data_IF_234880695293
#
_entry.id   IF_234880695293
#
_cell.length_a   1.000
_cell.length_b   1.000
_cell.length_c   1.000
_cell.angle_alpha   90.00
_cell.angle_beta   90.00
_cell.angle_gamma   90.00
#
_symmetry.space_group_name_H-M   'P 1'
#
loop_
_entity.id
_entity.type
_entity.pdbx_description
1 polymer ?
#
# COMPACT_ATOMS: atom_id res chain seq x y z
N UNK A 1 -16.19 18.11 -9.84
CA UNK A 1 -14.76 18.29 -9.99
C UNK A 1 -13.52 17.06 -9.33
N UNK A 2 -12.73 16.71 -10.09
CA UNK A 2 -12.02 15.41 -8.98
C UNK A 2 -11.58 16.08 -7.75
N UNK A 3 -11.31 15.43 -6.66
CA UNK A 3 -10.69 16.10 -5.11
C UNK A 3 -9.13 16.27 -5.58
N UNK A 4 -8.65 17.47 -5.06
CA UNK A 4 -7.40 17.81 -5.35
C UNK A 4 -6.88 16.68 -3.88
N UNK A 5 -5.78 16.28 -4.19
CA UNK A 5 -4.77 15.16 -2.95
C UNK A 5 -5.89 14.68 -2.16
N UNK A 6 -6.39 13.50 -3.12
CA UNK A 6 -6.90 12.39 -2.17
C UNK A 6 -6.08 11.62 -1.52
N UNK A 7 -6.82 11.94 -0.09
CA UNK A 7 -5.94 11.31 0.94
C UNK A 7 -5.63 9.78 0.81
N UNK A 8 -5.12 8.73 1.81
CA UNK A 8 -5.64 7.01 1.75
C UNK A 8 -4.43 6.59 2.23
N UNK A 9 -4.62 5.59 2.80
CA UNK A 9 -3.62 4.47 3.36
C UNK A 9 -2.71 3.91 2.84
N UNK A 10 -1.56 3.06 3.13
CA UNK A 10 -0.70 2.41 2.16
C UNK A 10 -1.64 0.94 2.53
N UNK A 11 -2.34 0.68 3.76
CA UNK A 11 -2.70 -0.58 3.64
C UNK A 11 -3.65 -0.57 5.12
N UNK A 12 -2.88 -1.51 5.84
CA UNK A 12 -3.16 -2.12 7.13
C UNK A 12 -3.27 -1.06 8.34
N UNK A 13 -4.72 -1.39 8.87
CA UNK A 13 -4.74 -0.69 10.33
C UNK A 13 -4.87 -1.45 11.25
N UNK A 14 -4.42 -1.32 12.74
CA UNK A 14 -4.54 -1.93 14.19
C UNK A 14 -5.67 -2.63 13.88
N UNK A 15 -5.65 -3.75 14.21
CA UNK A 15 -7.10 -4.59 14.87
C UNK A 15 -7.36 -4.42 16.20
N UNK A 16 -8.96 -4.41 16.41
CA UNK A 16 -9.24 -4.58 17.24
C UNK A 16 -9.30 -5.38 18.65
N UNK A 17 -8.59 -5.13 19.75
CA UNK A 17 -7.91 -5.92 21.20
C UNK A 17 -9.08 -6.96 21.30
N UNK A 18 -10.08 -6.81 20.96
CA UNK A 18 -10.98 -8.27 20.85
C UNK A 18 -10.83 -9.48 19.84
N UNK A 19 -10.85 -8.74 18.61
CA UNK A 19 -10.57 -9.71 17.39
C UNK A 19 -8.96 -10.37 17.82
N UNK A 20 -7.82 -9.33 17.42
CA UNK A 20 -6.32 -10.28 17.72
C UNK A 20 -5.32 -9.50 18.59
N UNK A 21 -4.85 -10.61 19.07
CA UNK A 21 -3.30 -9.49 19.76
C UNK A 21 -2.62 -8.12 19.26
N UNK A 22 -3.20 -7.10 19.88
CA UNK A 22 -2.87 -5.51 19.33
C UNK A 22 -1.47 -5.42 19.74
N UNK A 23 -0.96 -4.76 18.54
CA UNK A 23 0.49 -4.19 18.25
C UNK A 23 1.41 -5.62 18.03
N UNK A 24 0.88 -6.43 16.92
CA UNK A 24 1.75 -7.09 16.45
C UNK A 24 1.63 -7.44 15.03
N UNK A 25 2.91 -7.77 14.19
CA UNK A 25 2.34 -7.40 12.72
C UNK A 25 1.77 -9.10 12.51
N UNK A 26 2.38 -9.86 12.75
CA UNK A 26 1.18 -11.20 12.67
C UNK A 26 0.35 -11.63 14.01
N UNK A 27 -0.96 -10.95 14.14
CA UNK A 27 -1.59 -11.09 15.12
C UNK A 27 -2.59 -12.19 15.32
N UNK A 28 -2.24 -13.01 16.57
CA UNK A 28 -2.75 -14.33 16.69
C UNK A 28 -4.29 -13.70 16.53
N UNK A 29 -5.31 -14.37 16.05
CA UNK A 29 -6.67 -14.12 16.50
C UNK A 29 -7.51 -14.92 17.68
N UNK A 30 -8.12 -14.46 18.31
CA UNK A 30 -8.70 -14.45 19.81
C UNK A 30 -10.01 -14.86 19.79
N UNK A 31 -10.44 -14.84 18.60
CA UNK A 31 -11.93 -15.37 18.08
C UNK A 31 -11.56 -16.78 17.37
N UNK A 32 -12.77 -17.73 17.11
CA UNK A 32 -12.93 -18.86 16.70
C UNK A 32 -14.12 -19.32 15.47
N UNK A 33 -14.14 -19.87 14.77
CA UNK A 33 -14.90 -20.39 14.20
C UNK A 33 -15.89 -19.14 13.52
N UNK A 34 -17.47 -19.43 13.99
CA UNK A 34 -18.29 -18.22 13.38
C UNK A 34 -18.24 -16.91 14.15
N UNK A 35 -17.77 -16.97 15.40
CA UNK A 35 -17.56 -15.73 16.26
C UNK A 35 -16.09 -15.23 15.59
N UNK A 36 -15.37 -15.59 14.92
CA UNK A 36 -14.12 -15.19 13.64
C UNK A 36 -14.86 -14.60 12.88
N UNK A 37 -15.59 -15.38 12.36
CA UNK A 37 -16.14 -14.75 11.02
C UNK A 37 -16.87 -13.72 10.78
N UNK A 38 -18.12 -13.19 11.95
CA UNK A 38 -18.77 -12.34 12.51
C UNK A 38 -17.52 -10.58 12.63
N UNK A 39 -16.72 -11.76 13.98
CA UNK A 39 -16.05 -10.58 14.35
C UNK A 39 -15.11 -9.91 13.11
N UNK A 40 -14.48 -10.43 12.26
CA UNK A 40 -13.43 -9.85 11.12
C UNK A 40 -14.43 -9.05 10.05
N UNK A 41 -15.82 -8.87 9.77
CA UNK A 41 -16.78 -7.95 9.44
C UNK A 41 -17.21 -6.91 10.37
N UNK A 42 -17.35 -7.31 11.77
CA UNK A 42 -17.52 -5.90 12.59
C UNK A 42 -15.72 -5.25 12.60
N UNK A 43 -14.76 -5.59 12.43
CA UNK A 43 -13.62 -5.15 12.52
C UNK A 43 -13.45 -4.04 11.37
N UNK A 44 -13.93 -5.04 10.14
CA UNK A 44 -14.13 -4.06 8.70
C UNK A 44 -15.16 -2.63 8.65
N UNK A 45 -16.15 -2.48 9.68
CA UNK A 45 -16.86 -1.68 9.76
C UNK A 45 -15.97 -0.74 10.33
N UNK A 46 -15.31 -1.32 11.88
CA UNK A 46 -14.82 -0.47 12.46
C UNK A 46 -13.53 0.30 12.03
N UNK A 47 -12.87 -0.39 11.15
CA UNK A 47 -12.00 0.19 10.09
C UNK A 47 -12.25 1.46 9.33
N UNK A 48 -13.63 0.72 8.76
CA UNK A 48 -14.20 1.85 8.10
C UNK A 48 -14.55 3.09 8.43
N UNK A 49 -15.54 3.19 9.60
CA UNK A 49 -15.88 3.80 10.80
C UNK A 49 -14.73 5.21 10.69
N UNK A 50 -13.74 4.58 10.80
CA UNK A 50 -12.13 5.31 11.56
C UNK A 50 -12.22 6.17 10.53
N UNK A 51 -11.47 5.41 9.21
CA UNK A 51 -10.77 6.19 7.95
C UNK A 51 -12.38 7.22 8.03
N UNK A 52 -13.40 6.62 7.79
CA UNK A 52 -14.68 8.18 7.52
C UNK A 52 -14.40 9.30 8.27
N UNK A 53 -14.55 8.75 9.56
CA UNK A 53 -14.27 9.80 10.59
C UNK A 53 -13.18 10.81 10.49
N UNK A 54 -11.84 10.10 9.78
CA UNK A 54 -10.75 11.12 9.94
C UNK A 54 -11.13 11.50 8.58
N UNK A 55 -11.85 11.50 7.84
CA UNK A 55 -12.03 12.26 6.45
C UNK A 55 -11.24 11.89 5.48
N UNK A 56 -10.85 10.45 5.40
CA UNK A 56 -10.01 9.85 4.73
C UNK A 56 -10.96 9.54 2.67
N UNK A 57 -10.43 9.69 2.07
CA UNK A 57 -10.44 10.25 0.52
C UNK A 57 -11.27 8.60 -0.04
N UNK A 58 -9.94 7.97 0.07
CA UNK A 58 -9.83 6.64 -0.80
C UNK A 58 -9.56 5.75 0.36
N UNK A 59 -10.29 4.52 1.02
CA UNK A 59 -10.50 4.02 2.03
C UNK A 59 -10.14 2.73 1.56
N UNK A 60 -9.46 2.08 2.70
CA UNK A 60 -9.26 0.03 2.46
C UNK A 60 -10.44 -0.36 3.59
N UNK A 61 -10.01 -1.43 3.27
CA UNK A 61 -10.17 -2.60 4.39
C UNK A 61 -9.97 -2.41 5.84
N UNK A 62 -8.14 -1.58 5.57
CA UNK A 62 -7.13 -2.03 6.94
C UNK A 62 -6.72 -3.26 7.11
N UNK A 63 -7.14 -4.51 6.11
CA UNK A 63 -6.32 -5.41 6.55
C UNK A 63 -7.12 -6.16 7.52
N UNK A 64 -8.46 -5.93 8.02
CA UNK A 64 -8.68 -6.42 9.35
C UNK A 64 -9.27 -8.29 9.36
N UNK A 65 -9.54 -8.35 7.95
CA UNK A 65 -9.72 -9.55 7.76
C UNK A 65 -8.46 -10.83 7.61
N UNK A 66 -7.19 -10.47 7.69
CA UNK A 66 -5.95 -10.90 7.18
C UNK A 66 -5.18 -11.17 8.92
N UNK A 67 -4.23 -12.08 9.15
CA UNK A 67 -3.58 -12.14 9.99
C UNK A 67 -2.37 -11.27 9.43
N UNK A 68 -1.67 -11.12 8.56
CA UNK A 68 -0.79 -11.25 7.41
C UNK A 68 -1.02 -10.93 6.33
N UNK A 69 -0.41 -9.72 5.46
CA UNK A 69 -0.90 -8.83 4.21
C UNK A 69 -0.63 -9.98 3.31
N UNK A 70 0.81 -10.82 3.42
CA UNK A 70 1.15 -11.85 2.30
C UNK A 70 0.14 -13.19 2.93
N UNK A 71 0.95 -13.91 3.73
CA UNK A 71 0.88 -15.30 4.12
C UNK A 71 -0.43 -15.58 4.03
N UNK A 72 -1.54 -14.84 4.78
CA UNK A 72 -2.74 -14.98 4.86
C UNK A 72 -3.36 -15.42 3.77
N UNK A 73 -2.96 -14.54 2.20
CA UNK A 73 -3.43 -14.69 0.14
C UNK A 73 -2.85 -16.16 0.56
N UNK A 74 -1.51 -16.91 1.00
CA UNK A 74 -0.86 -17.85 0.47
C UNK A 74 -1.70 -19.24 1.18
N UNK A 75 -2.52 -19.03 2.08
CA UNK A 75 -2.71 -19.83 3.10
C UNK A 75 -4.14 -20.50 2.44
N UNK A 76 -4.79 -19.83 1.05
CA UNK A 76 -5.93 -20.10 0.38
C UNK A 76 -5.25 -20.68 -0.92
N UNK A 77 -4.37 -20.90 -1.36
CA UNK A 77 -3.54 -21.43 -2.39
C UNK A 77 -3.19 -23.23 -2.57
N UNK A 78 -3.28 -24.15 -3.38
CA UNK A 78 -3.26 -24.74 -3.64
C UNK A 78 -1.48 -25.20 -3.77
N UNK A 79 -1.03 -26.34 -3.47
CA UNK A 79 0.46 -26.51 -4.34
C UNK A 79 1.42 -25.94 -2.78
N UNK A 80 1.41 -25.49 -2.02
CA UNK A 80 1.87 -25.18 -0.96
C UNK A 80 1.26 -25.48 0.79
N UNK A 81 3.00 -26.02 1.27
CA UNK A 81 2.52 -26.69 2.31
C UNK A 81 2.95 -26.52 3.32
N UNK A 82 2.16 -25.74 4.80
CA UNK A 82 2.29 -25.09 5.57
C UNK A 82 3.05 -25.93 6.50
N UNK A 83 3.22 -27.00 6.42
CA UNK A 83 3.85 -28.15 7.48
C UNK A 83 5.19 -28.23 7.07
N UNK A 84 5.30 -28.41 6.01
CA UNK A 84 6.73 -28.59 5.24
C UNK A 84 7.47 -26.60 5.53
N UNK A 85 8.03 -26.81 6.43
CA UNK A 85 8.79 -25.00 6.67
C UNK A 85 10.27 -25.10 6.72
N UNK A 86 10.59 -24.13 5.91
CA UNK A 86 11.91 -23.85 5.82
C UNK A 86 12.37 -22.52 6.27
N UNK A 87 13.65 -22.47 6.17
CA UNK A 87 14.18 -21.14 6.84
C UNK A 87 14.91 -20.18 5.89
N UNK A 88 14.46 -19.00 5.67
CA UNK A 88 14.57 -18.17 4.48
C UNK A 88 14.90 -16.89 5.22
N UNK A 89 15.65 -16.39 4.20
CA UNK A 89 16.41 -14.78 4.74
C UNK A 89 15.09 -13.83 4.11
N UNK A 90 14.50 -13.41 4.60
CA UNK A 90 13.14 -12.17 3.92
C UNK A 90 14.05 -10.85 3.96
N UNK A 91 13.72 -10.66 2.47
CA UNK A 91 14.10 -9.45 1.95
C UNK A 91 15.60 -8.89 2.75
N UNK A 92 16.24 -10.29 2.54
CA UNK A 92 17.82 -9.67 2.85
C UNK A 92 17.74 -9.26 4.34
N UNK A 93 16.65 -9.34 5.23
CA UNK A 93 16.77 -8.33 6.50
C UNK A 93 16.93 -9.42 7.86
N UNK A 94 15.92 -10.29 7.73
CA UNK A 94 15.76 -11.28 8.90
C UNK A 94 15.61 -12.42 8.54
N UNK A 95 15.93 -14.29 9.49
CA UNK A 95 15.63 -15.38 8.78
C UNK A 95 14.11 -15.23 9.58
N UNK A 96 13.58 -16.14 8.40
CA UNK A 96 11.76 -16.46 8.96
C UNK A 96 11.98 -17.62 8.30
N UNK A 97 10.98 -18.56 9.48
CA UNK A 97 10.57 -20.05 8.60
C UNK A 97 9.12 -19.84 7.78
N UNK A 98 9.30 -20.50 6.52
CA UNK A 98 8.05 -20.06 5.88
C UNK A 98 7.70 -21.46 5.05
N UNK A 99 6.27 -21.40 4.73
CA UNK A 99 5.92 -22.78 4.13
C UNK A 99 6.54 -23.26 2.41
N UNK A 100 6.59 -24.17 2.19
CA UNK A 100 7.03 -24.63 1.22
C UNK A 100 6.16 -24.47 0.00
N UNK A 101 6.37 -24.74 -1.04
CA UNK A 101 5.80 -24.71 -2.30
C UNK A 101 6.46 -26.02 -3.17
N UNK A 102 5.58 -27.21 -3.47
CA UNK A 102 5.35 -28.32 -3.22
C UNK A 102 4.92 -29.36 -4.50
N UNK A 103 4.24 -28.43 -5.01
CA UNK A 103 3.85 -28.91 -6.63
C UNK A 103 3.12 -27.15 -7.10
N UNK A 104 2.60 -27.58 -8.57
CA UNK A 104 1.75 -26.53 -9.11
C UNK A 104 1.29 -25.24 -8.28
N UNK A 105 1.75 -24.31 -8.08
CA UNK A 105 0.11 -23.27 -7.46
C UNK A 105 -0.97 -23.34 -7.93
N UNK A 106 -2.15 -23.10 -7.07
CA UNK A 106 -3.16 -22.20 -7.98
C UNK A 106 -3.81 -21.88 -7.14
N UNK A 107 -5.07 -21.32 -7.25
CA UNK A 107 -6.37 -20.47 -6.28
C UNK A 107 -7.99 -21.13 -6.45
N UNK A 108 -7.91 -21.94 -5.93
CA UNK A 108 -9.04 -22.84 -5.44
C UNK A 108 -10.56 -21.84 -5.56
N UNK A 109 -10.39 -21.39 -5.16
CA UNK A 109 -11.54 -20.00 -4.62
C UNK A 109 -10.99 -18.61 -4.73
N UNK A 110 -11.94 -17.66 -4.65
CA UNK A 110 -11.80 -16.14 -4.16
C UNK A 110 -11.14 -16.22 -2.94
N UNK A 111 -10.07 -14.95 -2.59
CA UNK A 111 -9.90 -14.99 -1.10
C UNK A 111 -10.76 -13.64 -0.61
N UNK A 112 -10.34 -12.81 -1.26
CA UNK A 112 -10.64 -11.33 -0.91
C UNK A 112 -11.75 -11.22 -1.54
N UNK A 113 -12.46 -12.01 -2.05
CA UNK A 113 -13.75 -10.99 -2.86
C UNK A 113 -15.13 -10.68 -2.16
N UNK A 114 -15.59 -11.89 -1.11
CA UNK A 114 -16.19 -11.65 -0.49
C UNK A 114 -16.46 -10.35 0.64
N UNK A 115 -15.00 -10.40 0.89
CA UNK A 115 -14.77 -9.24 2.28
C UNK A 115 -14.92 -7.80 1.50
N UNK A 116 -14.69 -7.68 0.26
CA UNK A 116 -14.57 -6.72 -0.49
C UNK A 116 -16.10 -6.73 -1.43
N UNK A 117 -16.68 -7.53 -1.08
CA UNK A 117 -18.37 -6.89 -1.68
C UNK A 117 -18.94 -6.56 -0.41
N UNK A 118 -18.56 -7.12 0.70
CA UNK A 118 -18.83 -7.09 2.17
C UNK A 118 -18.68 -5.72 2.63
N UNK A 119 -17.45 -4.73 2.35
CA UNK A 119 -16.87 -3.51 2.57
C UNK A 119 -17.65 -2.42 1.71
N UNK A 120 -17.78 -2.75 -0.06
CA UNK A 120 -18.27 -2.39 -0.70
C UNK A 120 -20.14 -1.60 -0.74
N UNK A 121 -20.66 -2.76 -0.01
CA UNK A 121 -22.28 -2.30 0.76
C UNK A 121 -22.36 -1.54 2.32
N UNK A 122 -21.16 -1.29 2.64
CA UNK A 122 -20.93 -0.31 3.73
C UNK A 122 -20.85 1.32 2.81
N UNK A 123 -20.28 1.15 1.68
CA UNK A 123 -19.56 2.75 1.34
C UNK A 123 -19.79 2.78 0.02
N UNK A 124 -20.16 4.53 -0.11
CA UNK A 124 -20.13 4.62 -1.67
C UNK A 124 -18.39 5.24 -1.96
N UNK A 125 -17.55 5.51 -1.00
CA UNK A 125 -16.20 6.11 -1.04
C UNK A 125 -15.62 4.88 -2.24
N UNK A 126 -14.54 5.66 -2.57
CA UNK A 126 -13.82 4.84 -3.45
C UNK A 126 -12.82 4.08 -2.61
N UNK A 127 -12.95 2.83 -3.31
CA UNK A 127 -12.55 1.61 -2.14
C UNK A 127 -11.19 1.26 -3.06
N UNK A 128 -9.95 1.46 -2.64
CA UNK A 128 -8.94 0.89 -2.45
C UNK A 128 -8.33 -0.60 -2.01
N UNK A 129 -8.36 -1.34 -2.32
CA UNK A 129 -7.89 -2.85 -1.78
C UNK A 129 -6.48 -3.01 -2.21
N UNK A 130 -5.66 -3.61 -1.25
CA UNK A 130 -4.48 -4.01 -0.97
C UNK A 130 -4.34 -5.63 -1.24
N UNK A 131 -3.23 -6.07 -2.45
CA UNK A 131 -2.84 -7.58 -2.19
C UNK A 131 -1.46 -7.53 -2.58
N UNK A 132 -1.04 -8.80 -1.96
CA UNK A 132 0.66 -8.93 -2.11
C UNK A 132 0.47 -9.01 -3.55
N UNK A 133 2.15 -8.47 -4.06
CA UNK A 133 2.50 -8.65 -5.16
C UNK A 133 3.76 -9.95 -5.21
N UNK A 134 3.59 -10.48 -6.77
CA UNK A 134 4.21 -11.29 -6.98
C UNK A 134 5.53 -12.14 -6.72
N UNK A 135 6.56 -10.94 -6.86
CA UNK A 135 7.78 -10.64 -6.50
C UNK A 135 7.97 -10.68 -4.71
N UNK A 136 7.08 -10.48 -3.90
CA UNK A 136 7.27 -10.29 -2.19
C UNK A 136 6.57 -11.98 -2.21
N UNK A 137 5.34 -12.52 -2.65
CA UNK A 137 4.91 -13.45 -2.44
C UNK A 137 6.25 -14.74 -2.94
N UNK A 138 6.84 -15.06 -3.55
CA UNK A 138 8.22 -15.70 -4.06
C UNK A 138 9.09 -15.47 -2.63
N UNK A 139 9.36 -14.17 -2.14
CA UNK A 139 10.47 -13.78 -1.18
C UNK A 139 9.91 -14.45 0.28
N UNK A 140 8.52 -14.52 0.42
CA UNK A 140 8.02 -15.27 1.48
C UNK A 140 8.03 -16.94 1.89
N UNK A 141 8.54 -17.65 0.47
CA UNK A 141 8.28 -18.83 0.19
C UNK A 141 9.61 -19.73 0.39
N UNK A 142 9.36 -20.87 0.26
CA UNK A 142 10.63 -21.40 -0.48
C UNK A 142 10.29 -22.38 -1.47
N UNK A 143 10.94 -22.65 -2.63
CA UNK A 143 10.48 -23.32 -3.58
C UNK A 143 11.43 -24.24 -3.68
N UNK A 144 10.46 -25.89 -3.73
CA UNK A 144 10.64 -26.94 -4.09
C UNK A 144 10.50 -27.22 -4.96
N UNK A 145 9.52 -27.10 -5.69
CA UNK A 145 9.07 -27.38 -7.14
C UNK A 145 9.36 -27.21 -8.45
N UNK A 146 9.13 -25.48 -8.31
CA UNK A 146 9.70 -24.70 -9.60
C UNK A 146 11.01 -24.41 -9.87
N UNK A 147 12.02 -24.22 -8.71
CA UNK A 147 13.39 -24.06 -8.93
C UNK A 147 13.60 -23.08 -8.99
N UNK A 148 13.07 -22.20 -9.27
CA UNK A 148 12.96 -20.79 -9.68
C UNK A 148 12.36 -19.74 -9.59
N UNK A 149 12.51 -18.40 -8.94
CA UNK A 149 11.85 -17.65 -8.64
C UNK A 149 11.18 -16.83 -9.52
N UNK A 150 11.71 -16.32 -10.73
CA UNK A 150 11.16 -15.92 -11.98
C UNK A 150 9.84 -16.42 -12.05
N UNK A 151 10.03 -18.09 -12.32
CA UNK A 151 8.63 -19.25 -12.96
C UNK A 151 7.62 -18.94 -11.61
N UNK A 152 7.91 -19.35 -10.17
CA UNK A 152 7.14 -19.29 -9.66
C UNK A 152 6.17 -17.76 -9.48
N UNK A 153 7.23 -16.27 -9.80
CA UNK A 153 6.62 -14.83 -9.59
C UNK A 153 5.17 -15.15 -11.26
N UNK A 154 5.23 -15.68 -11.78
CA UNK A 154 4.84 -15.99 -13.22
C UNK A 154 3.50 -16.28 -13.21
N UNK A 155 3.59 -17.50 -12.38
CA UNK A 155 2.41 -18.34 -11.81
C UNK A 155 1.71 -17.11 -10.56
N UNK A 156 2.27 -16.55 -9.64
CA UNK A 156 1.67 -16.04 -9.01
C UNK A 156 0.82 -14.35 -9.39
N UNK A 157 1.96 -14.04 -10.60
CA UNK A 157 1.00 -13.26 -11.60
C UNK A 157 -0.29 -13.58 -11.59
N UNK A 158 -0.50 -14.46 -12.57
CA UNK A 158 -1.65 -15.11 -13.28
C UNK A 158 -2.29 -15.39 -11.94
N UNK A 159 -2.13 -15.74 -11.08
CA UNK A 159 -3.10 -15.73 -9.59
C UNK A 159 -3.62 -14.63 -8.83
N UNK A 160 -2.86 -13.76 -9.18
CA UNK A 160 -3.07 -12.62 -8.88
C UNK A 160 -4.22 -11.50 -9.59
N UNK A 161 -3.89 -12.12 -10.74
CA UNK A 161 -4.75 -11.42 -12.09
C UNK A 161 -6.05 -11.80 -12.06
N UNK A 162 -6.27 -12.68 -11.59
CA UNK A 162 -7.70 -13.54 -11.36
C UNK A 162 -8.50 -12.60 -9.96
N UNK A 163 -7.67 -12.93 -8.90
CA UNK A 163 -8.31 -12.38 -7.74
C UNK A 163 -8.68 -10.53 -7.87
N UNK A 164 -7.18 -9.84 -8.60
CA UNK A 164 -8.16 -8.48 -8.72
C UNK A 164 -9.43 -7.89 -9.81
N UNK A 165 -9.72 -9.36 -10.96
CA UNK A 165 -10.48 -9.11 -12.20
C UNK A 165 -11.64 -9.30 -10.82
N UNK A 166 -11.62 -10.21 -10.09
CA UNK A 166 -12.83 -10.65 -9.26
C UNK A 166 -12.82 -9.53 -8.42
N UNK A 167 -12.19 -8.86 -7.69
CA UNK A 167 -11.74 -7.66 -6.94
C UNK A 167 -12.78 -6.10 -7.36
N UNK A 168 -12.17 -6.12 -8.64
CA UNK A 168 -12.94 -5.12 -9.51
C UNK A 168 -14.73 -5.47 -9.92
N UNK A 169 -15.06 -6.50 -10.65
CA UNK A 169 -16.46 -6.86 -10.19
C UNK A 169 -17.20 -6.76 -8.74
N UNK A 170 -16.76 -7.03 -7.38
CA UNK A 170 -17.02 -6.83 -6.34
C UNK A 170 -17.02 -5.20 -5.69
N UNK A 171 -16.82 -4.54 -7.15
CA UNK A 171 -16.56 -2.85 -6.83
C UNK A 171 -15.76 -1.88 -6.15
N UNK A 172 -14.37 -2.72 -6.48
CA UNK A 172 -12.80 -2.29 -5.91
C UNK A 172 -12.50 -1.25 -6.78
N UNK A 173 -12.09 -0.11 -6.35
CA UNK A 173 -12.11 1.13 -7.40
C UNK A 173 -10.54 1.07 -7.93
N UNK A 174 -9.27 0.59 -7.29
CA UNK A 174 -8.03 1.08 -7.01
C UNK A 174 -7.72 -0.68 -6.48
N UNK A 175 -6.75 -1.26 -7.48
CA UNK A 175 -5.79 -2.56 -6.65
C UNK A 175 -4.59 -2.20 -6.57
N UNK A 176 -4.09 -2.38 -4.98
CA UNK A 176 -2.85 -2.31 -5.21
C UNK A 176 -1.96 -3.28 -4.79
N UNK A 177 -0.72 -3.84 -5.44
CA UNK A 177 0.16 -4.52 -5.00
C UNK A 177 1.21 -4.02 -4.25
N UNK A 178 1.37 -4.80 -3.26
CA UNK A 178 2.81 -4.61 -2.01
C UNK A 178 3.60 -5.69 -2.55
N UNK A 179 4.79 -4.61 -3.25
CA UNK A 179 5.96 -4.80 -3.54
C UNK A 179 7.20 -4.42 -2.57
N UNK A 180 7.18 -4.49 -1.13
CA UNK A 180 8.41 -4.46 -0.53
C UNK A 180 10.03 -5.32 -1.04
N UNK A 181 9.46 -6.36 -1.67
CA UNK A 181 10.61 -6.91 -2.29
C UNK A 181 11.53 -6.05 -3.10
N UNK A 182 10.85 -5.62 -4.22
CA UNK A 182 11.44 -4.11 -5.22
C UNK A 182 12.57 -3.10 -4.71
N UNK A 183 12.55 -3.22 -3.38
CA UNK A 183 13.47 -2.32 -2.44
C UNK A 183 14.66 -3.11 -1.88
N UNK A 184 15.04 -4.27 -2.60
CA UNK A 184 15.95 -5.27 -2.17
C UNK A 184 16.72 -5.81 -3.40
N UNK A 185 15.82 -6.45 -4.30
CA UNK A 185 16.55 -7.14 -5.65
C UNK A 185 15.97 -6.90 -6.88
N UNK A 186 16.50 -5.44 -7.31
CA UNK A 186 16.55 -4.86 -7.87
C UNK A 186 17.13 -5.38 -9.51
N UNK A 187 17.99 -5.98 -9.81
CA UNK A 187 18.44 -7.13 -10.95
C UNK A 187 17.55 -7.55 -11.27
N UNK A 188 16.33 -8.44 -10.36
CA UNK A 188 15.72 -9.79 -10.49
C UNK A 188 13.98 -8.38 -10.96
N UNK A 189 14.02 -7.35 -10.23
CA UNK A 189 12.92 -6.13 -10.78
C UNK A 189 12.70 -5.87 -12.20
N UNK A 190 13.88 -5.68 -12.24
CA UNK A 190 14.63 -5.02 -13.84
C UNK A 190 14.31 -5.80 -14.62
N UNK A 191 14.71 -7.24 -14.44
CA UNK A 191 14.85 -8.48 -15.19
C UNK A 191 13.49 -8.98 -15.54
N UNK A 192 12.77 -8.91 -14.83
CA UNK A 192 11.09 -9.77 -14.84
C UNK A 192 10.11 -9.41 -13.87
N UNK A 193 10.62 -8.79 -12.85
CA UNK A 193 9.68 -8.49 -11.63
C UNK A 193 8.35 -7.42 -12.17
N UNK A 194 9.11 -5.99 -13.31
CA UNK A 194 8.41 -5.36 -13.48
C UNK A 194 6.55 -6.00 -14.01
N UNK A 195 7.85 -6.82 -15.16
CA UNK A 195 7.02 -7.71 -16.25
C UNK A 195 6.07 -8.45 -15.92
N UNK A 196 6.02 -9.51 -14.54
CA UNK A 196 4.92 -9.96 -13.57
C UNK A 196 4.28 -9.11 -12.66
N UNK A 197 4.38 -7.66 -12.55
CA UNK A 197 3.57 -6.99 -12.13
C UNK A 197 2.62 -6.51 -13.51
N UNK A 198 3.20 -6.12 -14.12
CA UNK A 198 2.27 -5.99 -15.16
C UNK A 198 1.40 -7.15 -15.51
N UNK A 199 1.87 -8.27 -15.90
CA UNK A 199 1.07 -9.12 -16.04
C UNK A 199 -0.02 -9.36 -14.98
N UNK A 200 0.32 -8.99 -13.38
CA UNK A 200 -1.23 -9.13 -12.61
C UNK A 200 -2.07 -8.55 -13.00
N UNK A 201 -1.30 -6.85 -13.35
CA UNK A 201 -2.74 -5.88 -13.90
C UNK A 201 -3.53 -5.73 -15.37
N UNK A 202 -3.10 -7.03 -15.74
CA UNK A 202 -3.28 -7.34 -17.60
C UNK A 202 -4.84 -7.36 -17.45
N UNK A 203 -5.56 -6.28 -18.26
CA UNK A 203 -7.17 -6.11 -18.37
C UNK A 203 -7.74 -5.87 -17.15
N UNK A 204 -7.33 -5.37 -16.18
CA UNK A 204 -7.99 -4.67 -15.08
C UNK A 204 -8.72 -3.29 -15.53
N UNK A 205 -10.00 -2.75 -15.37
CA UNK A 205 -10.47 -2.07 -15.66
C UNK A 205 -10.60 -0.87 -14.30
N UNK A 206 -9.83 -0.78 -13.79
CA UNK A 206 -9.65 -0.12 -12.67
C UNK A 206 -7.85 0.80 -12.41
N UNK A 207 -8.30 1.66 -11.58
CA UNK A 207 -7.04 2.25 -11.54
C UNK A 207 -5.99 1.35 -10.79
N UNK A 208 -4.59 1.46 -10.89
CA UNK A 208 -3.81 0.28 -10.58
C UNK A 208 -2.64 0.82 -9.84
N UNK A 209 -2.43 0.08 -8.02
CA UNK A 209 -1.13 0.73 -7.61
C UNK A 209 -0.23 0.29 -7.52
N UNK A 210 1.18 0.13 -7.00
CA UNK A 210 1.96 -0.60 -6.75
C UNK A 210 2.66 0.50 -5.50
N UNK A 211 2.41 -0.42 -4.32
CA UNK A 211 3.12 0.25 -2.87
C UNK A 211 4.26 -0.45 -2.56
N UNK A 212 5.67 0.28 -2.39
CA UNK A 212 6.83 -0.33 -1.97
C UNK A 212 7.67 0.41 -0.85
N UNK A 213 7.15 0.18 0.11
CA UNK A 213 8.32 0.62 1.12
C UNK A 213 9.56 -0.13 1.71
N UNK A 214 9.86 1.21 2.97
CA UNK A 214 10.66 0.37 3.56
C UNK A 214 10.88 -0.38 5.00
N UNK A 215 9.42 -1.07 4.79
CA UNK A 215 8.58 -1.85 5.45
C UNK A 215 7.81 -1.23 7.02
N UNK A 216 7.68 -2.14 7.33
CA UNK A 216 6.77 -1.52 9.33
C UNK A 216 7.42 -1.47 10.04
N UNK A 217 7.58 -0.39 10.95
CA UNK A 217 7.95 0.25 12.16
C UNK A 217 8.39 -1.01 13.16
N UNK A 218 8.67 -2.14 12.91
CA UNK A 218 9.05 -3.18 13.60
C UNK A 218 10.68 -3.06 13.63
N UNK A 219 11.49 -3.83 14.77
CA UNK A 219 12.40 -3.92 14.95
C UNK A 219 13.65 -4.33 14.03
N UNK A 220 13.28 -5.53 13.00
CA UNK A 220 14.27 -5.55 11.95
C UNK A 220 14.44 -5.08 10.24
N UNK A 221 13.08 -4.06 10.48
CA UNK A 221 12.97 -2.99 9.31
C UNK A 221 13.73 -1.74 10.17
N UNK A 222 13.33 -1.36 11.50
CA UNK A 222 14.65 0.06 11.49
C UNK A 222 15.80 -0.43 11.98
N UNK A 223 16.26 -1.87 12.26
CA UNK A 223 17.73 -2.06 12.57
C UNK A 223 18.14 -2.14 10.58
N UNK A 224 17.45 -2.48 9.55
CA UNK A 224 18.21 -2.63 8.38
C UNK A 224 18.08 -0.86 7.89
N UNK A 225 17.12 0.02 8.33
CA UNK A 225 16.91 1.03 7.85
C UNK A 225 18.66 1.51 8.07
N UNK A 226 19.37 1.90 9.26
CA UNK A 226 20.08 2.47 9.69
C UNK A 226 21.85 1.45 8.95
N UNK A 227 21.33 0.56 8.31
CA UNK A 227 22.36 -0.12 7.27
C UNK A 227 22.61 0.91 6.09
N UNK A 228 21.48 1.78 5.79
CA UNK A 228 21.33 2.25 4.33
C UNK A 228 22.05 3.41 4.31
N UNK A 229 22.65 4.09 5.32
CA UNK A 229 23.37 4.88 5.10
C UNK A 229 22.09 6.78 5.24
N UNK A 230 22.90 7.83 4.92
CA UNK A 230 22.58 9.09 5.02
C UNK A 230 21.36 9.11 3.55
N UNK A 231 21.52 8.92 3.06
CA UNK A 231 20.39 8.78 1.98
C UNK A 231 19.92 7.53 1.60
N UNK A 232 18.64 7.19 1.06
CA UNK A 232 17.99 6.14 0.78
C UNK A 232 17.64 6.57 -0.72
N UNK A 233 18.44 5.86 -1.71
CA UNK A 233 18.41 6.13 -3.16
C UNK A 233 17.53 4.71 -3.56
N UNK A 234 17.22 3.82 -2.72
CA UNK A 234 16.67 2.13 -3.34
C UNK A 234 15.86 2.75 -5.15
N UNK A 235 15.15 3.61 -4.69
CA UNK A 235 14.03 3.77 -5.64
C UNK A 235 14.53 4.09 -6.95
N UNK A 236 16.28 4.26 -6.74
CA UNK A 236 16.46 5.24 -7.94
C UNK A 236 16.68 3.83 -9.18
N UNK A 237 16.68 2.08 -8.72
CA UNK A 237 17.21 1.28 -9.22
C UNK A 237 15.89 1.01 -9.93
N UNK A 238 14.76 1.15 -9.53
CA UNK A 238 13.66 0.27 -10.09
C UNK A 238 12.68 1.65 -10.73
N UNK A 239 12.48 3.38 -10.61
CA UNK A 239 11.67 3.59 -10.93
C UNK A 239 11.57 3.80 -12.35
N UNK A 240 13.06 3.89 -13.07
CA UNK A 240 12.99 4.58 -14.62
C UNK A 240 12.49 2.94 -15.11
N UNK A 241 12.26 2.00 -14.92
CA UNK A 241 11.59 0.88 -15.31
C UNK A 241 9.68 1.13 -14.79
N UNK A 242 9.59 1.39 -13.78
CA UNK A 242 8.63 1.28 -13.49
C UNK A 242 7.60 2.73 -13.98
N UNK A 243 8.23 4.02 -14.39
CA UNK A 243 7.64 4.98 -15.08
C UNK A 243 6.70 4.12 -16.75
N UNK A 244 8.13 3.36 -17.17
CA UNK A 244 7.59 3.06 -18.26
C UNK A 244 6.11 1.75 -18.30
N UNK A 245 6.20 1.39 -17.32
CA UNK A 245 5.03 0.16 -16.82
C UNK A 245 3.75 1.19 -17.17
N UNK A 246 2.91 0.01 -17.14
CA UNK A 246 1.11 0.71 -17.00
C UNK A 246 0.83 0.91 -15.89
N UNK A 247 1.33 0.37 -14.65
CA UNK A 247 1.14 0.80 -13.31
C UNK A 247 0.51 2.52 -13.04
N UNK A 248 -0.75 2.74 -12.92
CA UNK A 248 -1.00 3.94 -12.68
C UNK A 248 -0.74 4.64 -11.89
N UNK A 249 -0.26 4.33 -10.55
CA UNK A 249 -0.05 4.80 -9.60
C UNK A 249 1.12 3.92 -8.31
N UNK A 250 2.53 5.09 -8.32
CA UNK A 250 3.52 4.47 -7.58
C UNK A 250 3.27 5.19 -6.31
N UNK A 251 3.93 4.64 -5.24
CA UNK A 251 3.72 5.22 -3.48
C UNK A 251 5.75 5.41 -3.13
N UNK A 252 5.97 6.05 -2.59
CA UNK A 252 6.80 6.07 -2.03
C UNK A 252 6.97 7.00 -0.52
N UNK A 253 7.83 6.75 0.14
CA UNK A 253 8.20 6.75 1.35
C UNK A 253 9.03 7.79 1.98
N UNK A 254 8.14 8.93 2.66
CA UNK A 254 9.13 10.36 2.79
C UNK A 254 8.92 10.98 3.97
N UNK A 255 7.92 10.68 4.92
CA UNK A 255 8.21 11.01 6.05
C UNK A 255 9.16 10.55 7.01
N UNK A 256 10.05 11.36 7.72
CA UNK A 256 10.94 11.09 8.45
C UNK A 256 11.85 9.77 8.04
N UNK A 257 12.08 9.76 6.96
CA UNK A 257 13.05 8.95 5.96
C UNK A 257 13.99 9.48 5.73
N UNK A 258 15.18 8.67 4.88
CA UNK A 258 16.18 9.22 3.99
C UNK A 258 16.15 9.43 2.63
N UNK A 259 14.34 9.34 2.02
CA UNK A 259 13.95 9.09 0.89
C UNK A 259 14.36 10.27 0.72
N UNK A 260 15.49 10.93 -0.63
CA UNK A 260 15.63 11.74 -1.15
C UNK A 260 14.50 12.17 -2.04
N UNK A 261 13.17 13.39 -1.77
CA UNK A 261 11.60 13.68 -2.54
C UNK A 261 11.90 13.65 -4.00
N UNK A 262 12.97 14.23 -3.87
CA UNK A 262 13.40 14.47 -5.73
C UNK A 262 13.28 13.06 -6.78
N UNK A 263 13.56 11.91 -5.92
CA UNK A 263 13.47 11.02 -7.21
C UNK A 263 11.73 10.72 -7.47
N UNK A 264 10.70 10.90 -7.34
CA UNK A 264 9.32 11.56 -7.96
C UNK A 264 9.85 11.37 -9.16
N UNK A 265 10.71 12.38 -9.72
CA UNK A 265 10.97 12.95 -10.74
C UNK A 265 11.49 11.47 -11.66
N UNK A 266 11.85 10.66 -11.41
CA UNK A 266 12.18 9.70 -12.10
C UNK A 266 11.01 8.89 -12.69
N UNK A 267 9.13 9.14 -12.03
CA UNK A 267 8.22 8.46 -12.37
C UNK A 267 7.10 9.19 -12.88
N UNK A 268 7.61 10.71 -13.88
CA UNK A 268 6.52 11.85 -14.37
C UNK A 268 6.12 11.13 -14.99
N UNK A 269 4.83 11.81 -14.30
CA UNK A 269 3.45 10.98 -15.57
C UNK A 269 2.59 10.09 -14.75
N UNK A 270 2.95 9.81 -13.96
CA UNK A 270 2.21 8.65 -13.17
C UNK A 270 1.65 9.64 -11.90
N UNK A 271 0.57 9.22 -11.52
CA UNK A 271 0.38 9.18 -9.89
C UNK A 271 0.72 8.82 -8.90
N UNK A 272 0.95 9.59 -7.72
CA UNK A 272 2.49 9.24 -6.31
C UNK A 272 1.68 9.59 -4.93
N UNK A 273 1.49 8.30 -4.44
CA UNK A 273 1.38 8.23 -3.56
C UNK A 273 2.45 8.44 -2.49
N UNK A 274 2.11 9.96 -1.70
CA UNK A 274 3.04 10.11 -1.11
C UNK A 274 3.19 9.85 0.73
N UNK A 275 4.04 9.13 0.93
CA UNK A 275 4.34 8.90 2.31
C UNK A 275 4.29 9.64 3.43
N UNK A 276 3.42 10.96 3.65
CA UNK A 276 3.25 11.92 4.73
C UNK A 276 3.10 11.86 6.22
N UNK A 277 3.16 10.26 6.88
CA UNK A 277 2.86 9.82 8.28
C UNK A 277 3.84 8.45 8.47
N UNK A 278 4.66 8.67 9.47
CA UNK A 278 5.68 7.71 10.02
C UNK A 278 5.28 6.82 10.28
N UNK A 279 5.33 5.46 10.28
CA UNK A 279 4.72 4.22 10.90
C UNK A 279 5.93 3.49 11.90
N UNK A 280 7.16 3.84 12.06
CA UNK A 280 7.98 3.58 12.81
C UNK A 280 8.08 3.87 13.83
N UNK A 281 6.91 5.30 14.46
CA UNK A 281 6.94 5.93 15.73
C UNK A 281 5.46 6.21 16.07
N UNK A 282 5.30 6.26 17.45
CA UNK A 282 3.92 6.21 17.78
C UNK A 282 3.83 7.90 18.31
N UNK A 283 4.86 8.58 17.11
CA UNK A 283 4.46 9.94 17.64
C UNK A 283 3.72 10.58 16.32
N UNK A 284 2.86 11.18 16.32
CA UNK A 284 1.03 11.92 15.71
C UNK A 284 2.34 13.05 15.21
N UNK A 285 2.51 13.20 14.18
CA UNK A 285 2.82 14.32 13.51
C UNK A 285 1.34 15.47 13.65
N UNK A 286 1.68 16.47 13.42
CA UNK A 286 1.48 17.77 13.43
C UNK A 286 0.70 17.81 11.95
N UNK A 287 -0.40 18.80 11.51
CA UNK A 287 -0.77 18.81 9.88
C UNK A 287 -0.01 19.51 9.64
N UNK A 288 0.59 20.85 10.21
CA UNK A 288 1.78 21.45 9.32
C UNK A 288 3.41 20.34 9.46
N UNK A 289 3.79 19.22 9.41
CA UNK A 289 4.51 18.39 9.37
C UNK A 289 4.00 17.89 7.82
N UNK A 290 3.07 17.29 7.76
CA UNK A 290 2.11 16.66 7.10
C UNK A 290 1.97 17.81 5.72
N UNK A 291 1.73 19.18 6.18
CA UNK A 291 1.74 20.07 4.93
C UNK A 291 3.12 20.06 4.19
N UNK A 292 4.11 20.35 4.88
CA UNK A 292 5.40 20.71 4.90
C UNK A 292 5.97 19.38 3.97
N UNK A 293 5.72 18.12 3.95
CA UNK A 293 5.72 17.35 3.50
C UNK A 293 5.45 17.49 2.35
N UNK A 294 4.14 17.08 1.48
CA UNK A 294 3.09 17.44 0.44
C UNK A 294 3.44 18.81 -0.51
N UNK A 295 3.53 20.10 0.32
CA UNK A 295 4.95 20.90 -0.40
C UNK A 295 5.94 20.49 -0.91
N UNK A 296 6.59 20.01 -0.21
CA UNK A 296 7.76 19.47 -0.88
C UNK A 296 7.36 18.35 -2.29
N UNK A 297 6.86 17.25 -2.01
CA UNK A 297 6.49 16.96 -3.26
C UNK A 297 5.69 17.69 -4.33
N UNK A 298 4.98 18.80 -4.04
CA UNK A 298 4.26 19.73 -5.33
C UNK A 298 5.44 20.17 -6.21
N UNK A 299 6.87 19.90 -5.96
CA UNK A 299 7.73 20.75 -6.70
C UNK A 299 7.73 19.88 -7.77
N UNK A 300 7.62 18.66 -7.70
CA UNK A 300 8.26 17.22 -8.39
C UNK A 300 7.11 16.73 -9.29
N UNK A 301 5.62 17.04 -8.65
CA UNK A 301 4.31 16.44 -9.15
C UNK A 301 3.32 17.58 -8.56
N UNK A 302 2.46 16.76 -9.77
CA UNK A 302 0.77 18.21 -10.44
C UNK A 302 0.35 17.81 -9.09
N UNK A 303 -0.13 18.53 -8.49
CA UNK A 303 -1.47 18.66 -7.68
C UNK A 303 -2.73 17.47 -7.81
N UNK A 304 -2.86 17.50 -9.05
CA UNK A 304 -3.73 16.27 -9.38
C UNK A 304 -3.38 14.69 -9.47
N UNK A 305 -1.92 14.46 -9.35
CA UNK A 305 -1.43 13.72 -9.23
C UNK A 305 -0.76 12.99 -7.76
N UNK A 306 -0.81 14.06 -7.24
CA UNK A 306 -0.86 13.59 -5.77
C UNK A 306 -1.13 12.97 -4.71
N UNK A 307 -1.18 12.17 -4.31
CA UNK A 307 -2.38 11.60 -3.48
C UNK A 307 -1.57 11.25 -2.01
N UNK A 308 -1.55 11.78 -0.87
CA UNK A 308 -1.00 11.62 0.44
C UNK A 308 -1.68 10.49 1.32
N UNK A 309 -0.64 10.16 1.25
CA UNK A 309 -0.88 8.63 2.53
C UNK A 309 0.26 8.47 3.28
N UNK A 310 0.09 7.29 3.93
CA UNK A 310 1.11 6.58 5.16
C UNK A 310 2.18 5.46 4.68
N UNK A 311 3.48 6.06 5.05
CA UNK A 311 5.07 5.52 4.59
C UNK A 311 4.57 3.78 4.23
N UNK A 312 4.01 2.80 5.49
CA UNK A 312 3.59 1.93 5.25
C UNK A 312 2.15 1.49 6.35
N UNK A 313 2.19 0.15 6.34
CA UNK A 313 1.17 -0.16 7.10
C UNK A 313 1.07 0.44 8.68
N UNK A 314 0.10 0.26 9.31
CA UNK A 314 0.13 1.22 10.51
C UNK A 314 -0.09 -0.59 11.46
N UNK A 315 -0.53 -1.58 11.32
CA UNK A 315 -1.11 -2.53 12.12
C UNK A 315 -0.06 -2.68 13.52
N UNK A 316 1.12 -2.31 13.30
CA UNK A 316 2.13 -2.57 14.43
C UNK A 316 1.43 -1.45 15.86
N UNK A 317 1.06 -0.59 15.58
CA UNK A 317 0.49 0.71 15.98
C UNK A 317 -0.30 0.29 17.05
N UNK A 318 -0.54 1.38 17.99
CA UNK A 318 -1.93 1.34 18.90
C UNK A 318 -2.89 1.72 17.88
N UNK A 319 -4.44 1.83 18.41
CA UNK A 319 -5.27 2.15 17.65
C UNK A 319 -5.37 3.93 17.82
N UNK A 320 -5.29 4.12 18.99
CA UNK A 320 -5.20 5.37 19.17
C UNK A 320 -4.96 6.55 18.60
N UNK A 321 -2.86 5.79 18.30
CA UNK A 321 -2.26 6.41 17.47
C UNK A 321 -2.32 6.53 16.29
N UNK A 322 -2.63 5.18 15.34
CA UNK A 322 -3.15 5.08 14.11
C UNK A 322 -4.30 6.26 13.90
N UNK A 323 -5.44 6.39 14.78
CA UNK A 323 -6.64 7.42 14.36
C UNK A 323 -5.78 8.66 14.81
N UNK A 324 -5.32 9.00 15.28
CA UNK A 324 -4.64 10.51 15.38
C UNK A 324 -3.75 10.49 14.15
N UNK A 325 -2.95 9.52 13.81
CA UNK A 325 -1.78 10.08 12.56
C UNK A 325 -2.98 9.69 11.37
N UNK A 326 -3.73 9.34 10.95
CA UNK A 326 -5.36 9.67 9.85
C UNK A 326 -5.43 10.73 10.17
N UNK A 327 -5.78 11.62 11.29
CA UNK A 327 -6.93 13.04 11.52
C UNK A 327 -5.60 13.92 11.00
N UNK A 328 -4.32 13.69 11.47
CA UNK A 328 -3.02 14.61 11.13
C UNK A 328 -3.04 14.55 9.24
N UNK A 329 -3.18 12.80 8.91
CA UNK A 329 -2.87 13.29 7.59
C UNK A 329 -3.98 14.34 6.61
N UNK A 330 -5.38 13.44 6.66
CA UNK A 330 -6.44 14.55 6.87
C UNK A 330 -6.46 16.18 6.92
N UNK A 331 -5.52 16.33 7.99
CA UNK A 331 -5.54 17.78 8.67
C UNK A 331 -4.61 18.66 7.56
N UNK A 332 -3.47 17.93 7.31
CA UNK A 332 -2.45 18.55 6.65
C UNK A 332 -2.59 18.25 4.66
N UNK A 333 -3.52 17.65 4.27
CA UNK A 333 -3.93 17.57 2.93
C UNK A 333 -4.33 18.78 2.78
N UNK A 334 -5.80 19.48 4.00
CA UNK A 334 -6.45 20.31 3.53
C UNK A 334 -5.94 21.44 3.76
N UNK A 335 -4.54 21.50 4.88
CA UNK A 335 -4.18 23.00 4.84
C UNK A 335 -3.61 23.47 2.94
N UNK A 336 -2.53 22.32 2.87
CA UNK A 336 -2.53 22.67 1.10
C UNK A 336 -3.58 22.65 -0.08
N UNK A 337 -4.37 21.88 0.35
CA UNK A 337 -5.57 21.94 -0.40
C UNK A 337 -6.02 23.49 -0.62
N UNK A 338 -6.46 24.20 0.54
CA UNK A 338 -6.99 25.40 0.75
C UNK A 338 -5.59 26.47 -0.21
N UNK A 339 -4.70 26.01 0.36
CA UNK A 339 -3.51 27.13 -0.47
C UNK A 339 -3.81 27.19 -1.72
N UNK A 340 -3.65 25.78 -2.09
CA UNK A 340 -3.91 25.37 -3.95
C UNK A 340 -4.90 26.22 -4.41
N UNK A 341 -6.18 26.28 -3.89
CA UNK A 341 -7.56 27.15 -4.33
C UNK A 341 -7.04 28.21 -3.88
N UNK A 342 -7.00 29.11 -2.91
CA UNK A 342 -6.29 30.38 -2.34
C UNK A 342 -5.71 30.89 -4.25
N UNK A 343 -4.26 30.07 -4.01
CA UNK A 343 -3.57 30.68 -5.26
C UNK A 343 -4.62 30.49 -6.61
N UNK A 344 -4.88 29.49 -6.69
CA UNK A 344 -6.04 29.50 -8.25
C UNK A 344 -6.91 30.64 -8.62
N UNK A 345 -7.61 31.06 -7.39
CA UNK A 345 -8.53 31.93 -7.14
C UNK A 345 -8.11 33.46 -7.52
N UNK A 346 -6.80 33.81 -7.15
CA UNK A 346 -5.90 34.66 -7.52
C UNK A 346 -5.29 35.07 -8.99
N UNK A 347 -5.01 33.66 -9.53
CA UNK A 347 -4.97 33.65 -10.87
C UNK A 347 -5.75 34.25 -11.86
N UNK A 348 -6.92 33.53 -11.53
CA UNK A 348 -8.26 33.68 -12.16
C UNK A 348 -8.37 35.55 -12.05
N UNK A 349 -8.44 36.22 -11.42
CA UNK A 349 -8.51 37.22 -11.00
C UNK A 349 -7.78 38.70 -11.16
N UNK A 350 -6.48 37.65 -11.37
CA UNK A 350 -5.55 38.68 -12.39
C UNK A 350 -5.71 38.69 -13.32
N UNK A 351 -5.65 37.26 -14.56
CA UNK A 351 -6.38 37.27 -15.80
C UNK A 351 -7.54 38.58 -15.95
N UNK A 352 -8.54 38.08 -15.29
CA UNK A 352 -9.54 39.17 -15.57
C UNK A 352 -9.47 40.27 -15.40
N UNK A 353 -9.04 41.08 -14.76
CA UNK A 353 -8.34 42.15 -14.50
C UNK A 353 -7.44 42.84 -15.68
N UNK A 354 -6.60 41.69 -16.14
CA UNK A 354 -5.77 42.15 -17.10
C UNK A 354 -6.60 42.14 -18.39
N UNK A 355 -7.54 41.47 -18.93
CA UNK A 355 -8.77 40.93 -19.82
C UNK A 355 -9.56 42.75 -19.81
N UNK A 356 -10.10 42.79 -18.66
CA UNK A 356 -11.00 43.95 -18.23
C UNK A 356 -9.98 45.38 -18.59
N UNK A 357 -8.67 45.69 -18.53
CA UNK A 357 -7.86 46.86 -18.96
C UNK A 357 -7.24 46.72 -20.22
N UNK A 358 -7.63 45.87 -21.63
CA UNK A 358 -7.42 45.65 -22.56
C UNK A 358 -8.69 46.25 -23.56
N UNK A 359 -9.89 46.12 -22.92
CA UNK A 359 -11.08 46.23 -23.71
C UNK A 359 -11.42 48.00 -23.19
#
# INVERSE_FOLDING_TARGET
MKKLLPTSTAGSLPKPSWLAEPEKLWSPWKLKGEELTYGKKDALRVSLQEQVHAGIDIIGDGEQTRQHFVTTFIEHLSGVDFKQREVVKIRDRYDASVPTVVGPVSRPNPVFVEDAKFLRQQTDQPIKWAIPGPMTMVDTLYDNHYKSREKLAWEFAKILNQEAKELVAAGVDIIQFDEPAFNVFFDEVNEWGVACLERAIEGLECETAVHICYGYGIKANTDWKKTLGSEWRQYEEIFPKLQKSNIDIISLECQNSHVPIELIELIRGKKIMVGAIDVATNTIETPEEVAATLRKALKYVDAENLYPCTNCGMTPLSRDVARGKLNALRAGADIVRNELLSQNREEIQKTKNQVAQVL
#
